data_IF_764295730439
#
_entry.id   IF_764295730439
#
_cell.length_a   1.000
_cell.length_b   1.000
_cell.length_c   1.000
_cell.angle_alpha   90.00
_cell.angle_beta   90.00
_cell.angle_gamma   90.00
#
_symmetry.space_group_name_H-M   'P 1'
#
loop_
_entity.id
_entity.type
_entity.pdbx_description
1 polymer ?
#
# COMPACT_ATOMS: atom_id res chain seq x y z
N UNK A 1 20.36 -0.93 67.59
CA UNK A 1 19.77 0.08 66.64
C UNK A 1 21.33 0.43 65.44
N UNK A 2 20.43 -0.43 64.47
CA UNK A 2 21.17 -0.73 63.46
C UNK A 2 20.56 -0.12 62.05
N UNK A 3 20.73 0.88 61.30
CA UNK A 3 20.09 1.65 60.46
C UNK A 3 20.66 1.06 58.89
N UNK A 4 19.44 0.42 58.74
CA UNK A 4 19.44 0.20 57.14
C UNK A 4 19.70 1.10 56.41
N UNK A 5 20.94 1.42 55.35
CA UNK A 5 20.65 2.27 54.47
C UNK A 5 19.85 1.48 52.80
N UNK A 6 18.91 1.74 53.17
CA UNK A 6 19.03 1.34 51.55
C UNK A 6 19.48 2.43 50.30
N UNK A 7 20.17 1.54 49.12
CA UNK A 7 20.63 2.46 48.23
C UNK A 7 19.81 2.22 47.28
N UNK A 8 19.20 3.06 46.66
CA UNK A 8 18.17 3.69 45.62
C UNK A 8 19.22 3.52 44.19
N UNK A 9 19.34 2.15 43.81
CA UNK A 9 20.08 2.19 42.21
C UNK A 9 19.30 3.37 41.33
N UNK A 10 20.13 4.01 41.41
CA UNK A 10 20.13 5.23 40.20
C UNK A 10 19.43 4.35 38.91
N UNK A 11 18.19 4.28 38.13
CA UNK A 11 18.57 3.35 36.91
C UNK A 11 18.14 4.33 35.96
N UNK A 12 19.14 4.69 35.29
CA UNK A 12 19.77 6.24 34.37
C UNK A 12 19.02 5.35 33.37
N UNK A 13 17.80 5.81 33.00
CA UNK A 13 17.27 5.32 31.50
C UNK A 13 18.15 5.91 30.39
N UNK A 14 19.04 5.66 30.06
CA UNK A 14 19.62 6.49 28.67
C UNK A 14 18.41 6.23 27.99
N UNK A 15 18.63 7.78 26.95
CA UNK A 15 17.53 8.08 26.23
C UNK A 15 18.48 7.39 24.39
N UNK A 16 17.49 6.83 24.40
CA UNK A 16 17.56 5.56 22.73
C UNK A 16 17.73 6.80 21.77
N UNK A 17 19.04 7.03 21.23
CA UNK A 17 19.62 7.93 19.92
C UNK A 17 18.12 7.48 19.20
N UNK A 18 17.26 7.97 18.73
CA UNK A 18 16.09 7.86 18.04
C UNK A 18 16.57 8.78 16.67
N UNK A 19 16.99 9.99 16.85
CA UNK A 19 17.74 10.98 15.41
C UNK A 19 18.48 10.34 14.80
N UNK A 20 19.09 8.91 14.91
CA UNK A 20 20.04 8.94 13.62
C UNK A 20 19.37 7.87 12.87
N UNK A 21 18.19 7.34 13.44
CA UNK A 21 17.33 6.61 12.53
C UNK A 21 16.22 6.94 11.36
N UNK A 22 16.07 8.33 12.39
CA UNK A 22 15.02 9.19 11.18
C UNK A 22 15.60 10.12 10.06
N UNK A 23 16.52 10.15 9.90
CA UNK A 23 17.19 11.14 8.79
C UNK A 23 17.39 9.52 7.36
N UNK A 24 17.55 8.12 7.58
CA UNK A 24 17.51 7.27 6.03
C UNK A 24 16.07 7.43 5.99
N UNK A 25 15.04 7.21 6.63
CA UNK A 25 13.85 6.63 6.49
C UNK A 25 13.50 8.08 5.91
N UNK A 26 13.27 9.28 6.11
CA UNK A 26 12.97 10.51 5.45
C UNK A 26 13.63 10.75 4.21
N UNK A 27 15.08 10.32 3.88
CA UNK A 27 15.59 10.38 2.99
C UNK A 27 15.02 9.83 1.72
N UNK A 28 14.63 8.20 2.53
CA UNK A 28 13.98 7.42 1.43
C UNK A 28 12.77 8.08 0.73
N UNK A 29 11.70 8.61 1.94
CA UNK A 29 10.36 8.91 1.24
C UNK A 29 10.57 10.17 0.29
N UNK A 30 11.59 11.07 0.43
CA UNK A 30 11.86 12.25 -0.19
C UNK A 30 12.09 11.81 -1.34
N UNK A 31 13.37 10.82 -1.43
CA UNK A 31 13.95 10.31 -2.85
C UNK A 31 13.09 9.63 -3.99
N UNK A 32 12.34 9.06 -3.22
CA UNK A 32 10.52 8.15 -3.81
C UNK A 32 9.91 9.05 -4.32
N UNK A 33 9.28 10.31 -3.47
CA UNK A 33 8.41 11.30 -3.72
C UNK A 33 8.82 12.26 -4.92
N UNK A 34 10.17 12.40 -4.59
CA UNK A 34 10.75 12.78 -6.26
C UNK A 34 10.91 12.72 -7.44
N UNK A 35 10.93 11.04 -7.59
CA UNK A 35 11.08 10.69 -8.67
C UNK A 35 9.36 10.59 -9.05
N UNK A 36 8.77 10.33 -8.63
CA UNK A 36 7.52 10.45 -8.81
C UNK A 36 6.14 11.80 -8.90
N UNK A 37 6.99 12.57 -8.41
CA UNK A 37 6.32 14.30 -8.13
C UNK A 37 4.74 14.34 -7.33
N UNK A 38 5.73 13.19 -6.15
CA UNK A 38 4.44 13.27 -4.97
C UNK A 38 4.55 13.50 -4.23
N UNK A 39 3.48 14.16 -3.13
CA UNK A 39 3.29 14.54 -1.70
C UNK A 39 3.47 13.05 -1.12
N UNK A 40 4.06 13.56 0.00
CA UNK A 40 4.57 12.81 1.52
C UNK A 40 4.14 13.57 2.52
N UNK A 41 2.89 12.57 3.16
CA UNK A 41 2.68 12.80 4.60
C UNK A 41 2.71 11.67 6.04
N UNK A 42 2.97 12.34 7.12
CA UNK A 42 3.01 10.61 8.08
C UNK A 42 3.90 10.11 8.43
N UNK A 43 4.87 9.94 7.22
CA UNK A 43 6.36 9.57 7.06
C UNK A 43 7.47 9.76 8.82
N UNK A 44 7.15 10.97 9.05
CA UNK A 44 7.81 11.05 10.36
C UNK A 44 7.28 11.37 11.62
N UNK A 45 6.14 11.40 11.75
CA UNK A 45 5.04 11.01 13.16
C UNK A 45 4.86 9.65 13.55
N UNK A 46 4.63 8.75 12.12
CA UNK A 46 4.70 7.44 12.39
C UNK A 46 6.36 7.29 12.50
N UNK A 47 6.19 6.31 13.54
CA UNK A 47 7.79 5.68 13.89
C UNK A 47 7.69 4.13 13.13
N UNK A 48 8.08 4.90 11.65
CA UNK A 48 7.77 3.87 11.10
C UNK A 48 9.69 3.17 10.37
N UNK A 49 9.55 1.90 10.48
CA UNK A 49 11.26 1.39 10.31
C UNK A 49 10.99 1.50 8.94
N UNK A 50 12.75 1.64 8.96
CA UNK A 50 13.42 1.54 7.50
C UNK A 50 12.99 0.86 6.21
N UNK A 51 12.43 -0.12 6.81
CA UNK A 51 12.55 -1.32 6.20
C UNK A 51 10.89 -1.09 5.62
N UNK A 52 9.88 -0.91 6.64
CA UNK A 52 8.63 -0.64 6.00
C UNK A 52 9.13 0.52 4.93
N UNK A 53 9.53 1.86 4.98
CA UNK A 53 9.70 2.62 3.84
C UNK A 53 10.51 2.34 2.73
N UNK A 54 11.21 1.31 2.51
CA UNK A 54 11.49 0.83 1.69
C UNK A 54 10.78 0.02 0.99
N UNK A 55 10.09 -0.92 1.45
CA UNK A 55 9.11 -1.88 0.87
C UNK A 55 8.03 -1.00 0.28
N UNK A 56 7.36 0.18 0.69
CA UNK A 56 6.74 0.72 0.12
C UNK A 56 6.91 2.04 -1.08
N UNK A 57 8.62 2.13 -0.78
CA UNK A 57 9.45 3.27 -2.08
C UNK A 57 9.52 1.62 -3.40
N UNK A 58 10.01 0.87 -3.03
CA UNK A 58 9.73 0.05 -3.84
C UNK A 58 8.17 -0.60 -4.56
N UNK A 59 7.14 -0.97 -3.48
CA UNK A 59 6.36 -0.93 -4.46
C UNK A 59 5.66 0.15 -5.30
N UNK A 60 5.83 1.60 -5.26
CA UNK A 60 5.53 2.54 -5.47
C UNK A 60 6.11 2.79 -6.65
N UNK A 61 7.24 2.81 -6.89
CA UNK A 61 8.34 2.21 -8.41
C UNK A 61 7.62 1.33 -8.97
N UNK A 62 7.76 0.09 -8.60
CA UNK A 62 7.16 -1.06 -9.44
C UNK A 62 5.43 -0.71 -9.88
N UNK A 63 4.93 -0.01 -9.08
CA UNK A 63 2.82 0.28 -9.41
C UNK A 63 3.41 1.63 -10.98
N UNK A 64 3.97 3.08 -10.50
CA UNK A 64 3.62 3.60 -11.07
C UNK A 64 4.69 3.57 -12.83
N UNK A 65 5.70 2.03 -11.91
CA UNK A 65 6.17 2.65 -13.30
C UNK A 65 5.66 1.44 -14.24
N UNK A 66 4.41 0.65 -13.64
CA UNK A 66 3.69 -0.83 -14.83
C UNK A 66 1.95 -0.22 -14.94
N UNK A 67 1.95 0.86 -14.08
CA UNK A 67 0.44 1.39 -14.09
C UNK A 67 0.61 2.99 -14.08
N UNK A 68 0.95 4.09 -14.83
CA UNK A 68 0.72 5.18 -14.74
C UNK A 68 -0.47 5.92 -14.33
N UNK A 69 -1.22 6.26 -13.15
CA UNK A 69 -1.93 6.97 -12.67
C UNK A 69 -1.62 8.28 -12.09
N UNK A 70 -2.65 9.13 -12.17
CA UNK A 70 -2.06 10.71 -11.77
C UNK A 70 -2.80 10.67 -10.21
N UNK A 71 -1.57 10.11 -9.27
CA UNK A 71 -1.45 9.90 -7.82
C UNK A 71 -0.92 11.29 -7.55
N UNK A 72 -1.60 11.60 -6.35
CA UNK A 72 -1.18 13.01 -6.06
C UNK A 72 -0.11 12.84 -4.76
N UNK A 73 -0.95 12.04 -4.02
CA UNK A 73 0.49 11.67 -2.64
C UNK A 73 0.01 10.45 -1.83
N UNK A 74 1.15 10.48 -0.94
CA UNK A 74 0.92 8.87 -0.32
C UNK A 74 1.16 9.65 1.19
N UNK A 75 0.01 9.06 1.88
CA UNK A 75 -0.06 9.65 3.76
C UNK A 75 -0.34 7.96 4.21
N UNK A 76 0.83 8.43 5.64
CA UNK A 76 1.02 7.32 6.88
C UNK A 76 0.05 7.66 7.58
N UNK A 77 -1.14 7.16 8.47
CA UNK A 77 -2.06 7.92 9.12
C UNK A 77 -1.57 7.56 10.50
N UNK A 78 -1.68 7.73 11.14
CA UNK A 78 -1.68 7.31 13.27
C UNK A 78 -2.75 7.08 13.80
N UNK A 79 -3.46 5.53 13.90
CA UNK A 79 -4.72 5.52 14.80
C UNK A 79 -4.76 6.71 16.00
N UNK A 80 -3.95 7.64 16.17
CA UNK A 80 -4.23 8.71 17.18
C UNK A 80 -4.73 9.95 16.61
N UNK A 81 -4.29 9.93 15.46
CA UNK A 81 -4.43 11.40 14.62
C UNK A 81 -6.01 11.82 14.61
N UNK A 82 -6.90 10.99 15.42
CA UNK A 82 -8.59 11.14 15.33
C UNK A 82 -9.28 12.01 14.08
N UNK A 83 -8.87 11.34 12.99
CA UNK A 83 -8.82 11.67 11.47
C UNK A 83 -9.26 10.41 10.96
N UNK A 84 -10.73 10.81 11.45
CA UNK A 84 -11.84 8.99 10.95
C UNK A 84 -11.05 8.45 9.60
N UNK A 85 -10.83 7.45 10.10
CA UNK A 85 -10.37 6.80 9.09
C UNK A 85 -11.17 6.48 7.68
N UNK A 86 -10.39 7.58 6.75
CA UNK A 86 -10.96 8.08 5.29
C UNK A 86 -10.80 6.11 4.77
N UNK A 87 -11.75 5.44 4.48
CA UNK A 87 -11.83 4.52 3.77
C UNK A 87 -12.09 5.11 1.87
N UNK A 88 -10.77 4.80 1.47
CA UNK A 88 -11.30 5.62 0.00
C UNK A 88 -12.36 6.55 -0.35
N UNK A 89 -11.79 7.80 0.26
CA UNK A 89 -12.78 8.59 0.14
C UNK A 89 -11.90 9.97 0.38
N UNK A 90 -12.21 10.71 -0.80
CA UNK A 90 -12.37 12.44 -1.01
C UNK A 90 -12.09 12.78 0.48
N UNK A 91 -10.74 13.68 0.97
CA UNK A 91 -10.66 15.13 1.08
C UNK A 91 -11.70 15.85 0.25
N UNK A 92 -13.04 16.16 0.69
CA UNK A 92 -13.69 17.08 0.53
C UNK A 92 -12.82 18.49 -0.36
N UNK A 93 -12.60 18.56 -1.35
CA UNK A 93 -11.81 19.48 -2.34
C UNK A 93 -13.68 20.24 -2.86
N UNK A 94 -13.35 21.21 -3.17
CA UNK A 94 -14.14 22.11 -3.92
C UNK A 94 -14.51 21.54 -5.23
N UNK A 95 -15.30 21.86 -5.98
CA UNK A 95 -16.36 21.22 -7.11
C UNK A 95 -15.48 21.78 -8.19
N UNK A 96 -14.05 21.59 -8.16
CA UNK A 96 -13.60 22.72 -9.36
C UNK A 96 -12.31 22.22 -10.23
N UNK A 97 -11.33 21.11 -9.09
CA UNK A 97 -9.67 20.97 -9.05
C UNK A 97 -9.96 19.39 -9.61
N UNK A 98 -9.35 18.99 -10.36
CA UNK A 98 -9.10 17.29 -11.08
C UNK A 98 -8.94 16.35 -9.52
N UNK A 99 -9.58 15.32 -9.33
CA UNK A 99 -10.00 15.26 -8.13
C UNK A 99 -8.45 14.39 -7.83
N UNK A 100 -8.10 14.80 -6.61
CA UNK A 100 -6.89 14.19 -6.07
C UNK A 100 -6.48 13.05 -5.64
N UNK A 101 -6.16 12.26 -5.99
CA UNK A 101 -5.58 10.90 -5.50
C UNK A 101 -4.42 10.52 -4.84
N UNK A 102 -5.46 10.38 -3.50
CA UNK A 102 -4.58 9.50 -2.47
C UNK A 102 -4.55 8.79 -1.98
N UNK A 103 -2.79 8.10 -1.87
CA UNK A 103 -3.09 6.81 -0.93
C UNK A 103 -2.76 6.75 0.32
N UNK A 104 -3.77 5.87 0.98
CA UNK A 104 -3.62 6.24 2.40
C UNK A 104 -3.21 4.95 3.27
N UNK A 105 -2.00 4.89 4.42
CA UNK A 105 -1.36 3.57 4.78
C UNK A 105 -1.68 4.14 5.92
N UNK A 106 -2.21 2.34 6.80
CA UNK A 106 -2.75 2.92 8.44
C UNK A 106 -1.11 2.16 8.73
N UNK A 107 -1.03 3.09 9.83
CA UNK A 107 0.49 3.23 10.11
C UNK A 107 0.61 2.14 11.46
N UNK A 108 -0.55 1.56 12.21
CA UNK A 108 -0.50 0.09 12.85
C UNK A 108 -1.02 -0.99 11.84
N UNK A 109 -1.23 -1.03 10.92
CA UNK A 109 -1.36 -2.33 9.41
C UNK A 109 0.02 -2.41 9.13
N UNK A 110 0.80 -1.21 8.83
CA UNK A 110 2.02 -1.65 8.03
C UNK A 110 3.03 -2.02 9.74
N UNK A 111 3.42 -0.93 10.54
CA UNK A 111 4.00 -2.01 11.24
C UNK A 111 3.83 -3.21 12.22
N UNK A 112 2.51 -4.12 12.01
CA UNK A 112 2.25 -5.32 12.18
C UNK A 112 2.53 -6.26 11.63
N UNK A 113 2.96 -5.71 10.34
CA UNK A 113 3.68 -6.49 9.43
C UNK A 113 5.00 -6.36 9.23
N UNK A 114 5.70 -6.21 10.34
CA UNK A 114 7.26 -5.59 10.05
C UNK A 114 7.54 -7.44 10.56
N UNK A 115 8.42 -8.14 10.17
CA UNK A 115 8.98 -9.18 11.09
C UNK A 115 9.49 -9.37 12.16
N UNK A 116 9.54 -9.94 13.35
CA UNK A 116 9.84 -9.63 14.61
C UNK A 116 11.62 -9.92 15.12
N UNK A 117 11.94 -10.35 13.51
CA UNK A 117 13.31 -10.22 14.21
C UNK A 117 13.72 -8.70 13.40
N UNK A 118 14.64 -8.00 14.56
CA UNK A 118 15.28 -6.71 14.12
C UNK A 118 16.81 -6.70 13.18
N UNK A 119 16.53 -7.55 12.61
CA UNK A 119 17.78 -7.25 11.33
C UNK A 119 16.79 -7.44 9.77
N UNK A 120 16.90 -6.47 9.52
CA UNK A 120 16.27 -6.06 8.06
C UNK A 120 17.36 -6.89 6.99
N UNK A 121 16.57 -7.23 6.57
CA UNK A 121 17.27 -8.23 5.27
C UNK A 121 18.28 -6.87 4.39
N UNK A 122 19.62 -7.48 3.74
CA UNK A 122 20.31 -6.79 3.43
C UNK A 122 19.61 -6.49 1.64
N UNK A 123 20.02 -4.98 1.57
CA UNK A 123 19.14 -4.87 0.00
C UNK A 123 18.94 -5.26 -0.84
N UNK A 124 19.91 -6.50 -1.00
CA UNK A 124 20.21 -7.47 -2.24
C UNK A 124 18.93 -8.56 -2.49
N UNK A 125 18.62 -8.83 -1.20
CA UNK A 125 17.79 -10.03 -0.47
C UNK A 125 16.42 -9.59 -1.01
N UNK A 126 15.76 -8.31 -0.77
CA UNK A 126 14.67 -8.03 -0.88
C UNK A 126 13.95 -8.48 -2.25
N UNK A 127 15.56 -8.03 -3.59
CA UNK A 127 14.73 -8.38 -4.74
C UNK A 127 15.07 -10.10 -5.20
N UNK A 128 15.50 -10.90 -4.18
CA UNK A 128 15.61 -12.54 -4.53
C UNK A 128 14.00 -12.81 -3.94
N UNK A 129 13.16 -12.09 -2.64
CA UNK A 129 12.09 -12.48 -2.50
C UNK A 129 10.67 -12.17 -3.36
N UNK A 130 9.86 -13.58 -3.54
CA UNK A 130 8.84 -13.49 -4.05
C UNK A 130 8.27 -12.12 -3.65
N UNK A 131 7.31 -11.02 -4.56
CA UNK A 131 6.52 -10.44 -4.07
C UNK A 131 5.53 -10.53 -2.61
N UNK A 132 4.98 -12.23 -3.22
CA UNK A 132 3.82 -12.45 -2.10
C UNK A 132 4.41 -12.55 -0.91
N UNK A 133 6.35 -12.31 -0.77
CA UNK A 133 6.83 -12.67 0.51
C UNK A 133 6.93 -11.69 1.42
N UNK A 134 6.59 -10.50 0.52
CA UNK A 134 7.13 -9.37 1.36
C UNK A 134 5.08 -8.44 1.76
N UNK A 135 4.86 -8.77 2.85
CA UNK A 135 3.21 -8.41 3.61
C UNK A 135 3.38 -7.06 3.06
N UNK A 136 4.19 -5.85 3.46
CA UNK A 136 4.39 -4.38 3.35
C UNK A 136 4.08 -4.05 1.60
N UNK A 137 4.81 -4.69 1.15
CA UNK A 137 4.71 -4.66 -0.50
C UNK A 137 3.77 -5.05 -0.76
N UNK A 138 3.03 -6.36 -0.58
CA UNK A 138 1.17 -6.24 -0.67
C UNK A 138 0.73 -5.93 0.05
N UNK A 139 0.99 -4.79 0.86
CA UNK A 139 -0.40 -4.13 1.46
C UNK A 139 -0.36 -3.01 0.41
N UNK A 140 0.49 -2.66 0.13
CA UNK A 140 1.17 -0.98 -0.56
C UNK A 140 0.25 -1.50 -1.86
N UNK A 141 0.25 -2.52 -2.46
CA UNK A 141 -0.07 -2.84 -3.99
C UNK A 141 -1.61 -2.76 -4.06
N UNK A 142 -2.35 -3.39 -2.80
CA UNK A 142 -3.69 -3.94 -2.47
C UNK A 142 -3.95 -2.19 -2.79
N UNK A 143 -3.53 -1.78 -1.87
CA UNK A 143 -4.19 0.23 -1.54
C UNK A 143 -3.54 0.90 -3.00
N UNK A 144 -3.00 0.47 -3.79
CA UNK A 144 -2.83 0.76 -4.81
C UNK A 144 -3.89 0.52 -5.86
N UNK A 145 -4.48 -0.93 -6.15
CA UNK A 145 -5.75 -1.15 -6.02
C UNK A 145 -6.58 0.27 -5.84
N UNK A 146 -7.05 0.41 -5.15
CA UNK A 146 -7.94 1.11 -4.62
C UNK A 146 -7.75 2.60 -5.21
N UNK A 147 -6.50 2.62 -5.05
CA UNK A 147 -6.47 4.04 -6.08
C UNK A 147 -6.80 3.95 -7.54
N UNK A 148 -6.58 2.68 -7.85
CA UNK A 148 -6.97 2.60 -9.17
C UNK A 148 -8.39 2.57 -9.50
N UNK A 149 -9.16 2.07 -9.00
CA UNK A 149 -10.84 2.31 -8.41
C UNK A 149 -11.15 3.69 -8.88
N UNK A 150 -10.55 4.85 -7.69
CA UNK A 150 -10.72 5.92 -7.99
C UNK A 150 -10.21 6.64 -9.34
N UNK A 151 -9.07 6.20 -10.01
CA UNK A 151 -8.66 6.94 -11.08
C UNK A 151 -9.91 6.97 -12.03
N UNK A 152 -10.18 5.27 -12.08
CA UNK A 152 -11.38 4.97 -12.97
C UNK A 152 -12.88 5.42 -12.36
N UNK A 153 -13.37 6.30 -11.39
CA UNK A 153 -14.52 6.30 -10.96
C UNK A 153 -15.38 5.75 -10.62
N UNK A 154 -14.52 4.14 -10.37
CA UNK A 154 -15.32 2.91 -10.12
C UNK A 154 -16.18 2.85 -10.82
N UNK A 155 -16.27 2.88 -12.51
CA UNK A 155 -16.68 2.37 -13.94
C UNK A 155 -16.54 0.70 -13.77
N UNK A 156 -15.22 0.31 -13.08
CA UNK A 156 -14.80 -0.97 -13.16
C UNK A 156 -15.87 -2.03 -12.74
N UNK A 157 -16.32 -1.58 -11.45
CA UNK A 157 -17.09 -2.44 -10.50
C UNK A 157 -18.13 -3.34 -11.60
N UNK A 158 -18.91 -1.82 -12.33
CA UNK A 158 -20.46 -2.68 -13.21
C UNK A 158 -19.98 -3.23 -13.76
N UNK A 159 -18.66 -3.71 -14.79
CA UNK A 159 -18.21 -4.84 -15.05
C UNK A 159 -18.12 -6.00 -14.92
N UNK A 160 -17.20 -5.58 -13.47
CA UNK A 160 -16.62 -6.55 -12.73
C UNK A 160 -17.82 -7.67 -12.54
N UNK A 161 -18.91 -6.87 -11.94
CA UNK A 161 -20.12 -7.60 -10.96
C UNK A 161 -20.29 -8.72 -12.61
N UNK A 162 -20.81 -7.95 -13.35
CA UNK A 162 -21.85 -8.43 -14.68
C UNK A 162 -20.42 -9.79 -14.73
N UNK A 163 -18.98 -9.90 -15.07
CA UNK A 163 -17.94 -11.03 -15.02
C UNK A 163 -18.05 -11.81 -13.95
N UNK A 164 -18.62 -11.69 -13.09
CA UNK A 164 -18.53 -12.28 -11.70
C UNK A 164 -19.61 -13.31 -11.59
N UNK A 165 -21.00 -12.43 -12.23
CA UNK A 165 -22.35 -13.16 -12.40
C UNK A 165 -22.21 -14.14 -13.32
N UNK A 166 -21.63 -13.74 -14.00
CA UNK A 166 -21.85 -14.47 -15.39
C UNK A 166 -20.92 -15.91 -14.96
N UNK A 167 -19.47 -16.11 -14.08
CA UNK A 167 -18.80 -16.86 -14.25
C UNK A 167 -19.29 -17.80 -12.93
N UNK A 168 -20.33 -17.56 -11.78
CA UNK A 168 -21.09 -17.78 -10.63
C UNK A 168 -22.45 -18.66 -11.66
N UNK A 169 -22.89 -18.29 -12.68
CA UNK A 169 -24.13 -19.14 -13.37
C UNK A 169 -23.77 -20.01 -14.42
N UNK A 170 -22.15 -20.26 -14.61
CA UNK A 170 -21.26 -21.18 -14.91
C UNK A 170 -21.20 -22.72 -14.13
N UNK A 171 -21.26 -22.67 -12.84
CA UNK A 171 -21.25 -23.24 -11.82
C UNK A 171 -19.73 -23.45 -11.16
N UNK A 172 -18.99 -22.57 -11.67
CA UNK A 172 -17.44 -22.89 -11.30
C UNK A 172 -17.89 -22.38 -9.03
N UNK A 173 -17.92 -23.91 -8.71
CA UNK A 173 -18.29 -23.84 -7.27
C UNK A 173 -17.15 -23.24 -5.99
N UNK A 174 -16.53 -22.69 -6.69
CA UNK A 174 -15.16 -22.33 -6.62
C UNK A 174 -14.90 -20.63 -6.76
N UNK A 175 -16.11 -19.89 -6.26
CA UNK A 175 -15.81 -17.98 -5.81
C UNK A 175 -14.65 -17.76 -5.68
N UNK A 176 -13.56 -17.70 -6.07
CA UNK A 176 -12.55 -17.19 -5.04
C UNK A 176 -13.21 -15.69 -4.53
N UNK A 177 -14.07 -14.97 -5.30
CA UNK A 177 -14.18 -13.83 -5.68
C UNK A 177 -15.78 -13.56 -5.72
N UNK A 178 -16.50 -12.62 -4.47
CA UNK A 178 -17.90 -12.18 -4.55
C UNK A 178 -18.45 -11.76 -5.29
N UNK A 179 -19.40 -11.99 -6.43
CA UNK A 179 -20.34 -11.37 -7.32
C UNK A 179 -20.85 -10.17 -6.67
N UNK A 180 -21.49 -10.33 -5.25
CA UNK A 180 -21.65 -9.22 -4.43
C UNK A 180 -20.91 -7.85 -3.83
N UNK A 181 -19.79 -7.93 -4.00
CA UNK A 181 -19.08 -6.96 -3.62
C UNK A 181 -17.65 -6.84 -4.68
N UNK A 182 -18.05 -5.97 -5.76
CA UNK A 182 -17.34 -6.31 -6.95
C UNK A 182 -16.16 -5.24 -6.87
N UNK A 183 -16.02 -4.38 -5.92
CA UNK A 183 -14.61 -3.37 -5.44
C UNK A 183 -14.01 -4.29 -4.94
N UNK A 184 -13.95 -4.64 -3.38
CA UNK A 184 -12.84 -5.83 -3.38
C UNK A 184 -12.50 -6.68 -3.97
N UNK A 185 -13.65 -7.41 -4.73
CA UNK A 185 -12.91 -8.64 -5.57
C UNK A 185 -11.93 -7.96 -6.93
N UNK A 186 -12.09 -7.01 -7.32
CA UNK A 186 -11.16 -6.15 -8.19
C UNK A 186 -9.85 -5.80 -7.97
N UNK A 187 -10.15 -5.17 -6.29
CA UNK A 187 -8.41 -4.77 -5.66
C UNK A 187 -7.93 -6.35 -5.39
N UNK A 188 -8.76 -7.35 -5.21
CA UNK A 188 -8.11 -8.45 -4.44
C UNK A 188 -7.24 -9.09 -5.67
N UNK A 189 -8.22 -9.12 -6.93
CA UNK A 189 -7.76 -9.41 -8.50
C UNK A 189 -6.56 -8.83 -8.77
N UNK A 190 -6.62 -7.57 -8.90
CA UNK A 190 -5.01 -6.15 -8.88
C UNK A 190 -4.13 -7.13 -8.16
N UNK A 191 -4.44 -7.10 -6.83
CA UNK A 191 -3.04 -7.78 -5.97
C UNK A 191 -2.68 -8.66 -6.27
N UNK A 192 -3.34 -10.27 -6.71
CA UNK A 192 -3.14 -11.57 -6.49
C UNK A 192 -2.14 -11.33 -8.17
N UNK A 193 -2.65 -10.54 -9.02
CA UNK A 193 -2.20 -10.48 -10.36
C UNK A 193 -0.37 -9.38 -10.65
N UNK A 194 -0.49 -8.70 -10.17
CA UNK A 194 0.36 -7.74 -9.16
C UNK A 194 1.84 -8.56 -8.58
N UNK A 195 1.23 -9.75 -7.72
CA UNK A 195 2.25 -10.47 -6.98
C UNK A 195 2.45 -11.52 -7.63
N UNK A 196 1.89 -12.24 -8.64
CA UNK A 196 1.46 -14.07 -8.99
C UNK A 196 1.94 -13.84 -10.26
N UNK A 197 1.64 -12.78 -11.36
CA UNK A 197 1.75 -12.59 -12.54
C UNK A 197 1.35 -13.61 -13.06
N UNK A 198 2.14 -14.32 -14.30
CA UNK A 198 1.68 -15.80 -14.74
C UNK A 198 0.79 -16.30 -14.44
N UNK A 199 0.95 -16.53 -12.98
CA UNK A 199 0.62 -17.69 -12.02
C UNK A 199 -1.05 -17.26 -11.54
N UNK A 200 -1.64 -16.13 -11.69
CA UNK A 200 -2.64 -15.70 -11.29
C UNK A 200 -3.99 -16.35 -11.86
N UNK A 201 -4.74 -16.55 -11.30
CA UNK A 201 -5.97 -17.30 -11.80
C UNK A 201 -6.59 -16.15 -13.14
N UNK A 202 -7.30 -17.03 -13.82
CA UNK A 202 -7.79 -16.59 -14.81
C UNK A 202 -8.78 -15.31 -14.53
N UNK A 203 -9.97 -15.49 -14.18
CA UNK A 203 -10.55 -14.89 -13.76
C UNK A 203 -9.78 -13.46 -12.92
N UNK A 204 -8.90 -13.92 -12.21
CA UNK A 204 -7.98 -12.84 -11.92
C UNK A 204 -7.28 -11.53 -12.72
N UNK A 205 -7.24 -12.39 -13.59
CA UNK A 205 -6.40 -11.84 -14.76
C UNK A 205 -7.56 -10.59 -15.79
N UNK A 206 -8.69 -11.27 -15.65
CA UNK A 206 -9.46 -10.65 -16.20
C UNK A 206 -10.40 -9.12 -15.43
N UNK A 207 -10.34 -9.70 -14.08
CA UNK A 207 -10.62 -8.54 -13.00
C UNK A 207 -9.46 -7.71 -13.27
N UNK A 208 -8.34 -7.91 -13.44
CA UNK A 208 -7.36 -6.95 -13.09
C UNK A 208 -7.12 -5.86 -14.83
N UNK A 209 -7.46 -7.10 -16.04
CA UNK A 209 -7.36 -6.14 -16.83
C UNK A 209 -8.69 -4.97 -17.36
N UNK A 210 -10.23 -4.92 -16.82
CA UNK A 210 -11.01 -4.58 -16.54
C UNK A 210 -10.64 -3.46 -15.37
N UNK A 211 -10.17 -3.56 -14.57
CA UNK A 211 -9.80 -2.37 -13.68
C UNK A 211 -8.65 -1.50 -14.29
N UNK A 212 -7.59 -1.81 -14.87
CA UNK A 212 -6.45 -1.31 -15.28
C UNK A 212 -7.39 -0.56 -16.42
N UNK A 213 -7.86 -1.18 -17.83
CA UNK A 213 -8.91 -0.17 -18.39
C UNK A 213 -9.50 0.75 -18.39
N UNK A 214 -10.30 0.47 -16.91
CA UNK A 214 -11.08 1.48 -16.40
C UNK A 214 -10.58 2.60 -16.35
N UNK A 215 -9.42 1.99 -15.16
CA UNK A 215 -8.67 3.50 -14.54
C UNK A 215 -7.68 4.32 -15.74
N UNK A 216 -7.70 3.92 -17.19
CA UNK A 216 -6.59 4.74 -18.20
C UNK A 216 -5.68 4.37 -17.84
N UNK A 217 -5.23 3.06 -17.16
CA UNK A 217 -3.53 2.93 -16.64
C UNK A 217 -3.02 1.86 -17.73
N UNK A 218 -3.59 1.92 -18.70
CA UNK A 218 -2.70 0.59 -19.76
C UNK A 218 -2.01 1.83 -20.20
N UNK A 219 -0.35 1.26 -19.97
CA UNK A 219 0.80 1.59 -21.03
C UNK A 219 0.16 1.76 -22.41
N UNK A 220 0.31 2.98 -22.87
CA UNK A 220 -0.02 2.80 -24.18
C UNK A 220 1.44 2.15 -24.60
N UNK A 221 1.79 1.46 -25.43
CA UNK A 221 2.56 1.18 -26.05
C UNK A 221 2.87 2.01 -27.31
N UNK A 222 3.48 3.08 -27.11
CA UNK A 222 3.87 3.91 -28.11
C UNK A 222 5.45 3.11 -28.68
N UNK A 223 5.11 2.14 -29.52
CA UNK A 223 5.91 1.07 -30.66
C UNK A 223 4.98 1.87 -31.71
N UNK A 224 5.90 2.73 -32.22
CA UNK A 224 5.31 2.86 -33.87
C UNK A 224 6.82 4.03 -34.09
#
# INVERSE_FOLDING_TARGET
>A
MVQEQESAADMVVRPRNYAVTERPVHQIAVEMAARHELEISGFHAARVDIYVVREIAAAIDDMLGKYPIALRGIAITDPDDGVGAVRGGSLETPRSESRAIWMVLHGPTVATLVPPTGNAPPRRWLRKRRAADRPVYAAVVREFGCALEVAGDFRARQEAQRRLVTESLRGSNDLTYSPLDPGPALVDAFTEVALHGDRAGKLAKELHDILVKMAGAETTDLSA
#
